data_IF_064957202139
#
_entry.id   IF_064957202139
#
_cell.length_a   1.000
_cell.length_b   1.000
_cell.length_c   1.000
_cell.angle_alpha   90.00
_cell.angle_beta   90.00
_cell.angle_gamma   90.00
#
_symmetry.space_group_name_H-M   'P 1'
#
loop_
_entity.id
_entity.type
_entity.pdbx_description
1 polymer ?
#
# COMPACT_ATOMS: atom_id res chain seq x y z
N UNK A 1 10.83 -21.97 18.35
CA UNK A 1 9.42 -21.86 18.16
C UNK A 1 9.77 -20.32 17.85
N UNK A 2 9.62 -19.23 16.53
CA UNK A 2 9.47 -17.67 16.73
C UNK A 2 7.91 -17.75 17.19
N UNK A 3 8.39 -16.44 18.50
CA UNK A 3 6.97 -15.93 18.63
C UNK A 3 6.35 -14.90 18.20
N UNK A 4 5.10 -15.32 17.66
CA UNK A 4 4.46 -14.42 17.18
C UNK A 4 3.98 -13.69 17.65
N UNK A 5 4.02 -12.84 16.48
CA UNK A 5 3.60 -11.31 17.12
C UNK A 5 2.34 -10.72 16.65
N UNK A 6 2.24 -9.30 17.06
CA UNK A 6 0.71 -8.43 16.36
C UNK A 6 1.29 -7.74 15.29
N UNK A 7 0.35 -8.61 14.32
CA UNK A 7 0.38 -7.30 13.16
C UNK A 7 0.79 -5.76 13.29
N UNK A 8 1.48 -5.84 11.95
CA UNK A 8 1.87 -4.45 12.33
C UNK A 8 0.63 -3.13 11.73
N UNK A 9 0.25 -3.76 10.39
CA UNK A 9 -1.15 -2.57 10.40
C UNK A 9 -2.26 -2.69 11.53
N UNK A 10 -2.24 -3.53 12.53
CA UNK A 10 -2.72 -3.47 13.78
C UNK A 10 -2.32 -2.75 14.93
N UNK A 11 -0.78 -2.55 14.94
CA UNK A 11 -0.32 -1.84 16.01
C UNK A 11 -0.09 -0.64 15.63
N UNK A 12 0.08 -0.28 14.28
CA UNK A 12 0.22 1.13 13.96
C UNK A 12 -0.72 2.06 14.65
N UNK A 13 -2.41 1.23 14.54
CA UNK A 13 -3.82 1.99 14.77
C UNK A 13 -3.53 2.15 16.17
N UNK A 14 -3.00 1.19 16.88
CA UNK A 14 -3.55 1.35 18.59
C UNK A 14 -1.94 1.39 19.30
N UNK A 15 -1.01 0.80 18.80
CA UNK A 15 -0.20 0.58 19.67
C UNK A 15 0.97 1.75 19.87
N UNK A 16 1.56 1.43 18.13
CA UNK A 16 2.77 2.44 17.75
C UNK A 16 2.53 3.96 17.91
N UNK A 17 1.26 4.91 18.28
CA UNK A 17 0.79 6.19 18.44
C UNK A 17 0.89 6.68 19.94
N UNK A 18 1.32 5.36 20.50
CA UNK A 18 1.65 6.13 21.97
C UNK A 18 3.47 6.70 21.97
N UNK A 19 3.94 7.90 22.38
CA UNK A 19 5.15 8.38 22.70
C UNK A 19 6.32 6.99 22.94
N UNK A 20 6.11 6.16 23.80
CA UNK A 20 6.62 4.97 24.72
C UNK A 20 6.93 4.49 23.39
N UNK A 21 6.30 3.65 22.55
CA UNK A 21 6.17 3.12 21.34
C UNK A 21 7.22 3.52 20.19
N UNK A 22 7.31 5.14 20.32
CA UNK A 22 8.45 5.45 18.69
C UNK A 22 9.33 4.77 18.04
N UNK A 23 10.47 4.12 19.48
CA UNK A 23 10.96 3.57 18.90
C UNK A 23 11.00 2.69 17.78
N UNK A 24 9.85 1.47 17.80
CA UNK A 24 9.86 0.99 17.02
C UNK A 24 9.62 1.62 15.29
N UNK A 25 8.31 2.43 14.88
CA UNK A 25 8.52 3.10 14.11
C UNK A 25 9.72 3.79 13.84
N UNK A 26 10.56 4.44 14.33
CA UNK A 26 11.54 5.00 14.18
C UNK A 26 13.11 4.18 13.79
N UNK A 27 12.71 3.03 14.45
CA UNK A 27 13.65 2.20 13.55
C UNK A 27 13.40 1.20 12.44
N UNK A 28 12.04 0.97 12.03
CA UNK A 28 11.41 0.75 11.16
C UNK A 28 12.05 1.96 10.16
N UNK A 29 11.42 3.09 10.10
CA UNK A 29 11.87 4.11 9.53
C UNK A 29 13.21 4.59 8.93
N UNK A 30 13.89 4.29 10.15
CA UNK A 30 15.51 4.51 9.67
C UNK A 30 16.33 3.54 8.62
N UNK A 31 15.81 2.09 8.94
CA UNK A 31 16.04 1.56 8.20
C UNK A 31 15.55 1.25 6.41
N UNK A 32 14.73 1.91 6.52
CA UNK A 32 13.60 2.47 4.98
C UNK A 32 14.66 3.44 4.43
N UNK A 33 14.83 4.58 5.18
CA UNK A 33 15.32 5.75 4.72
C UNK A 33 16.36 5.58 4.80
N UNK A 34 17.47 4.85 5.64
CA UNK A 34 19.30 5.06 5.29
C UNK A 34 19.40 6.02 6.39
N UNK A 35 18.50 6.68 7.48
CA UNK A 35 18.60 8.01 8.08
C UNK A 35 18.45 7.91 9.57
N UNK A 36 19.13 8.46 10.27
CA UNK A 36 18.74 8.69 11.61
C UNK A 36 16.86 9.28 11.85
N UNK A 37 16.65 8.59 11.43
CA UNK A 37 14.77 9.05 11.79
C UNK A 37 14.56 9.27 13.52
N UNK A 38 13.50 10.17 14.00
CA UNK A 38 13.27 10.85 15.19
C UNK A 38 12.27 10.99 15.28
N UNK A 39 11.02 10.69 15.41
CA UNK A 39 9.52 11.02 15.37
C UNK A 39 9.56 12.25 16.50
N UNK A 40 9.04 13.76 16.21
CA UNK A 40 8.86 14.73 16.86
C UNK A 40 7.73 14.59 17.77
N UNK A 41 6.61 14.41 16.62
CA UNK A 41 5.15 14.21 17.14
C UNK A 41 4.02 13.48 15.81
N UNK A 42 3.22 12.52 16.57
CA UNK A 42 2.03 12.29 15.33
C UNK A 42 1.34 13.38 15.20
N UNK A 43 0.85 13.71 14.06
CA UNK A 43 0.15 14.31 14.03
C UNK A 43 -1.54 13.67 13.49
N UNK A 44 -2.70 14.52 14.24
CA UNK A 44 -3.86 13.72 14.21
C UNK A 44 -4.21 13.65 12.78
N UNK A 45 -4.39 12.32 11.64
CA UNK A 45 -4.62 12.00 10.48
C UNK A 45 -6.35 12.29 10.83
N UNK A 46 -6.80 12.71 11.43
CA UNK A 46 -8.37 13.35 11.47
C UNK A 46 -8.59 14.59 10.46
N UNK A 47 -8.33 14.30 9.29
CA UNK A 47 -9.79 15.47 9.00
C UNK A 47 -10.89 15.40 9.37
N UNK A 48 -11.36 16.23 10.29
CA UNK A 48 -12.84 16.34 10.82
C UNK A 48 -13.34 16.31 9.46
N UNK A 49 -14.03 15.22 9.36
CA UNK A 49 -15.58 15.64 8.35
C UNK A 49 -16.24 16.82 8.17
N UNK A 50 -15.80 17.77 7.50
CA UNK A 50 -16.10 19.16 7.68
C UNK A 50 -17.07 19.18 6.74
N UNK A 51 -17.94 17.95 5.48
CA UNK A 51 -19.21 17.48 4.64
C UNK A 51 -18.92 16.07 4.85
N UNK A 52 -20.39 15.49 4.60
CA UNK A 52 -20.54 13.89 4.48
C UNK A 52 -19.87 13.92 2.83
N UNK A 53 -19.61 14.84 2.49
CA UNK A 53 -19.04 14.18 0.44
C UNK A 53 -17.65 14.81 0.69
N UNK A 54 -17.19 14.49 1.97
CA UNK A 54 -15.50 14.29 1.51
C UNK A 54 -15.15 12.84 1.67
N UNK A 55 -14.05 12.48 0.62
CA UNK A 55 -13.53 10.85 0.48
C UNK A 55 -13.04 11.08 1.62
N UNK A 56 -13.01 9.70 2.44
CA UNK A 56 -12.36 8.86 3.39
C UNK A 56 -10.89 8.90 2.68
N UNK A 57 -10.01 9.72 3.11
CA UNK A 57 -8.34 9.79 2.83
C UNK A 57 -7.43 9.42 4.33
N UNK A 58 -8.10 8.90 4.95
CA UNK A 58 -7.02 8.62 6.37
C UNK A 58 -5.84 7.79 6.05
N UNK A 59 -4.88 8.18 6.40
CA UNK A 59 -3.32 7.89 6.17
C UNK A 59 -3.70 7.05 7.61
N UNK A 60 -3.14 5.71 7.66
CA UNK A 60 -3.23 5.27 9.13
C UNK A 60 -2.21 6.10 10.18
N UNK A 61 -0.90 6.61 9.42
CA UNK A 61 -0.24 7.58 10.46
C UNK A 61 0.58 8.53 10.20
N UNK A 62 0.41 9.88 10.08
CA UNK A 62 1.03 10.66 9.70
C UNK A 62 2.20 11.81 10.84
N UNK A 63 3.33 11.83 10.70
CA UNK A 63 4.02 11.83 11.74
C UNK A 63 5.06 13.34 11.49
N UNK A 64 5.85 14.29 11.97
CA UNK A 64 6.55 14.70 11.94
C UNK A 64 7.90 14.47 12.48
N UNK A 65 8.86 14.61 12.26
CA UNK A 65 10.35 14.14 12.12
C UNK A 65 11.05 15.45 12.70
N UNK A 66 12.34 14.89 13.19
CA UNK A 66 13.68 15.77 13.53
C UNK A 66 14.03 16.95 13.03
N UNK A 67 13.64 16.49 11.39
CA UNK A 67 13.97 17.70 10.37
C UNK A 67 12.90 18.28 9.71
N UNK A 68 11.76 18.39 10.73
CA UNK A 68 10.46 19.05 9.85
C UNK A 68 9.72 18.56 8.58
N UNK A 69 9.98 17.14 8.26
CA UNK A 69 9.42 16.88 6.98
C UNK A 69 8.45 15.63 7.70
N UNK A 70 7.41 15.76 6.83
CA UNK A 70 6.25 14.86 7.39
C UNK A 70 6.54 13.52 6.82
N UNK A 71 6.10 12.76 7.37
CA UNK A 71 6.17 11.30 7.04
C UNK A 71 4.45 10.69 7.17
N UNK A 72 4.02 10.05 6.06
CA UNK A 72 2.87 9.29 5.97
C UNK A 72 3.59 8.12 6.11
N UNK A 73 2.68 7.09 6.94
CA UNK A 73 2.55 5.32 6.68
C UNK A 73 1.36 5.32 6.35
N UNK A 74 0.76 4.58 5.53
CA UNK A 74 -0.18 3.57 4.94
C UNK A 74 -0.01 1.81 4.77
N UNK A 75 -1.15 1.82 5.27
CA UNK A 75 -0.98 0.21 4.93
C UNK A 75 -1.90 -0.37 4.69
N UNK A 76 -1.89 -1.52 3.49
CA UNK A 76 -3.25 -2.11 2.73
C UNK A 76 -3.21 -3.20 2.66
N UNK A 77 -4.34 -3.55 3.05
CA UNK A 77 -4.63 -5.07 2.71
C UNK A 77 -5.44 -5.53 1.87
N UNK A 78 -6.06 -4.81 1.52
CA UNK A 78 -7.02 -5.01 0.08
C UNK A 78 -6.80 -4.35 -0.97
N UNK A 79 -6.90 -5.00 -2.39
CA UNK A 79 -6.50 -4.53 -3.11
C UNK A 79 -7.05 -3.31 -3.75
N UNK A 80 -6.91 -2.45 -4.21
CA UNK A 80 -7.38 -1.37 -5.01
C UNK A 80 -6.73 -0.84 -6.50
N UNK A 81 -7.24 -0.48 -7.33
CA UNK A 81 -6.94 -0.64 -8.67
C UNK A 81 -6.40 0.87 -8.69
N UNK A 82 -6.81 2.03 -8.00
CA UNK A 82 -6.41 3.22 -8.07
C UNK A 82 -5.54 3.95 -7.10
N UNK A 83 -4.68 2.74 -6.29
CA UNK A 83 -4.16 2.98 -4.93
C UNK A 83 -3.02 3.98 -5.59
N UNK A 84 -2.49 4.24 -7.06
CA UNK A 84 -1.13 5.01 -6.87
C UNK A 84 -1.97 6.68 -7.17
N UNK A 85 -3.32 6.64 -7.48
CA UNK A 85 -3.62 7.89 -7.41
C UNK A 85 -4.11 8.12 -5.87
N UNK A 86 -4.17 7.36 -4.95
CA UNK A 86 -5.21 7.39 -3.60
C UNK A 86 -3.50 7.94 -3.01
N UNK A 87 -2.55 7.28 -3.19
CA UNK A 87 -1.05 7.77 -2.52
C UNK A 87 -0.59 9.40 -3.08
N UNK A 88 -1.17 10.05 -4.46
CA UNK A 88 -0.85 11.30 -4.56
C UNK A 88 -1.53 12.25 -4.13
N UNK A 89 -3.24 11.35 -3.93
CA UNK A 89 -4.09 12.41 -3.20
C UNK A 89 -3.66 12.64 -1.62
N UNK A 90 -3.37 11.94 -1.07
CA UNK A 90 -2.87 11.88 0.31
C UNK A 90 -1.73 12.63 0.36
N UNK A 91 -0.65 12.79 -0.25
CA UNK A 91 0.57 13.42 0.08
C UNK A 91 -0.05 14.87 -0.53
N UNK A 92 -1.03 15.33 -1.51
CA UNK A 92 -1.28 16.60 -1.70
C UNK A 92 -2.02 17.17 -0.76
N UNK A 93 -3.12 16.45 -0.27
CA UNK A 93 -3.85 16.80 0.86
C UNK A 93 -2.90 17.10 2.52
N UNK A 94 -1.59 16.30 2.55
CA UNK A 94 -0.97 16.41 3.65
C UNK A 94 -0.32 17.80 3.32
N UNK A 95 -0.17 17.81 2.22
CA UNK A 95 0.60 19.74 1.72
C UNK A 95 -0.01 20.68 2.12
N UNK A 96 -1.38 20.42 1.74
CA UNK A 96 -2.21 21.24 1.79
C UNK A 96 -2.78 21.47 3.19
N UNK A 97 -2.61 20.62 3.98
CA UNK A 97 -3.16 20.92 5.65
C UNK A 97 -2.23 21.53 6.55
N UNK A 98 -0.70 21.27 6.44
CA UNK A 98 0.12 21.72 6.76
C UNK A 98 0.88 23.22 6.55
N UNK A 99 0.46 23.83 5.41
CA UNK A 99 0.63 24.99 4.91
C UNK A 99 -0.25 26.02 5.11
N UNK A 100 -0.36 26.65 6.69
CA UNK A 100 -1.76 27.45 6.59
C UNK A 100 -1.58 28.92 5.67
N UNK A 101 -2.82 29.35 5.04
CA UNK A 101 -3.26 30.54 4.09
C UNK A 101 -2.70 31.78 4.78
N UNK A 102 -1.68 32.10 3.60
CA UNK A 102 -0.80 33.32 3.69
C UNK A 102 1.15 33.47 4.23
N UNK A 103 1.31 31.78 4.38
CA UNK A 103 2.77 31.63 4.55
C UNK A 103 3.31 31.72 3.18
N UNK A 104 4.28 31.87 3.40
CA UNK A 104 5.35 31.95 2.02
C UNK A 104 5.40 30.35 1.29
N UNK A 105 5.65 30.13 0.21
CA UNK A 105 6.11 28.87 -0.53
C UNK A 105 7.14 27.84 -0.11
N UNK A 106 8.27 28.57 0.45
CA UNK A 106 9.90 28.11 1.70
C UNK A 106 9.27 27.20 2.42
N UNK A 107 7.52 27.42 2.89
CA UNK A 107 7.35 26.64 4.24
C UNK A 107 6.68 25.33 3.72
N UNK A 108 6.63 25.02 2.74
CA UNK A 108 6.24 23.41 2.50
C UNK A 108 6.90 22.68 3.14
N UNK A 109 6.74 21.68 3.33
CA UNK A 109 7.58 21.16 3.75
C UNK A 109 7.16 19.55 2.74
N UNK A 110 8.74 19.11 2.78
CA UNK A 110 8.75 17.68 2.32
C UNK A 110 7.73 16.35 2.89
N UNK A 111 7.37 16.18 2.10
CA UNK A 111 6.38 14.74 2.48
C UNK A 111 7.41 13.89 2.05
N UNK A 112 7.23 12.54 2.95
CA UNK A 112 7.88 11.15 2.69
C UNK A 112 6.58 10.57 3.02
N UNK A 113 5.69 9.64 1.83
CA UNK A 113 4.95 8.69 1.68
C UNK A 113 5.31 7.27 1.77
N UNK A 114 5.40 6.51 3.02
CA UNK A 114 5.58 5.08 2.82
C UNK A 114 4.60 4.04 3.15
N UNK A 115 3.92 3.58 1.60
CA UNK A 115 3.14 2.54 1.67
C UNK A 115 3.47 1.06 1.20
N UNK A 116 2.76 0.42 2.43
CA UNK A 116 2.82 -0.54 2.83
C UNK A 116 1.58 -1.53 2.10
N UNK A 117 1.71 -2.48 1.12
CA UNK A 117 0.68 -3.09 0.67
C UNK A 117 1.23 -4.66 0.65
N UNK A 118 -0.22 -5.37 0.83
CA UNK A 118 -0.37 -6.87 1.11
C UNK A 118 -0.32 -7.40 -0.15
N UNK A 119 -0.72 -6.77 -1.34
CA UNK A 119 -1.40 -7.16 -3.05
C UNK A 119 -0.65 -6.62 -3.72
N UNK A 120 -0.37 -7.83 -4.77
CA UNK A 120 0.19 -7.09 -6.02
C UNK A 120 -0.59 -5.81 -6.71
N UNK A 121 0.40 -4.69 -6.54
CA UNK A 121 0.67 -3.71 -7.54
C UNK A 121 1.61 -3.53 -8.36
N UNK A 122 1.46 -2.74 -9.55
CA UNK A 122 1.82 -2.48 -10.36
C UNK A 122 2.09 -3.90 -10.84
N UNK A 123 3.21 -3.76 -12.20
CA UNK A 123 4.93 -4.57 -12.84
C UNK A 123 5.12 -4.31 -11.93
N UNK A 124 6.64 -5.33 -12.05
CA UNK A 124 8.06 -5.21 -11.58
C UNK A 124 8.11 -6.57 -10.70
N UNK A 125 9.72 -6.79 -10.45
CA UNK A 125 9.84 -8.27 -10.30
C UNK A 125 11.18 -7.51 -8.05
N UNK A 126 10.66 -6.57 -7.94
CA UNK A 126 11.23 -5.74 -6.66
C UNK A 126 10.71 -6.29 -5.56
N UNK A 127 10.44 -6.10 -4.27
CA UNK A 127 9.21 -5.60 -3.16
C UNK A 127 9.70 -4.32 -3.21
N UNK A 128 10.39 -3.35 -3.16
CA UNK A 128 10.55 -2.12 -2.11
C UNK A 128 10.92 -1.25 -3.72
N UNK A 129 10.16 -0.07 -3.91
CA UNK A 129 10.41 0.80 -5.11
C UNK A 129 10.42 2.16 -4.48
N UNK A 130 11.40 2.81 -4.92
CA UNK A 130 11.46 4.41 -4.67
C UNK A 130 11.12 4.72 -5.76
N UNK A 131 10.13 6.32 -5.41
CA UNK A 131 9.82 7.45 -5.94
C UNK A 131 10.66 8.90 -5.71
N UNK A 132 10.97 9.38 -6.67
CA UNK A 132 11.70 10.77 -6.70
C UNK A 132 11.55 11.60 -7.95
N UNK A 133 11.58 12.49 -7.54
CA UNK A 133 11.14 14.09 -8.50
C UNK A 133 12.44 14.08 -9.08
N UNK A 134 12.97 14.69 -10.47
CA UNK A 134 14.08 14.38 -10.67
C UNK A 134 13.52 15.61 -11.99
N UNK A 135 14.23 16.56 -12.42
CA UNK A 135 13.95 17.11 -13.62
C UNK A 135 15.33 17.08 -14.43
N UNK A 136 14.95 16.70 -15.62
CA UNK A 136 15.84 16.06 -16.35
C UNK A 136 16.23 17.19 -18.15
N UNK A 137 16.95 17.21 -18.08
CA UNK A 137 17.19 18.15 -19.37
C UNK A 137 16.63 17.73 -20.45
N UNK A 138 15.96 18.62 -22.20
CA UNK A 138 15.37 17.53 -22.44
C UNK A 138 16.38 17.42 -23.76
N UNK A 139 17.66 18.34 -23.81
CA UNK A 139 18.46 18.03 -25.03
C UNK A 139 19.53 17.59 -24.28
N UNK A 140 20.93 18.71 -23.40
CA UNK A 140 21.59 18.54 -22.88
C UNK A 140 21.80 16.74 -21.84
N UNK A 141 20.62 16.77 -21.21
CA UNK A 141 20.39 15.31 -20.63
C UNK A 141 21.09 15.38 -19.18
N UNK A 142 21.19 16.42 -18.95
CA UNK A 142 21.81 16.95 -17.19
C UNK A 142 20.65 16.81 -16.73
N UNK A 143 21.36 16.79 -15.37
CA UNK A 143 19.77 16.99 -13.83
C UNK A 143 20.36 18.23 -13.54
N UNK A 144 19.29 19.08 -13.60
CA UNK A 144 18.63 20.22 -12.88
C UNK A 144 19.30 20.28 -11.28
N UNK A 145 20.06 21.35 -10.93
CA UNK A 145 20.36 21.05 -9.60
C UNK A 145 20.22 22.37 -8.95
N UNK A 146 19.45 22.85 -8.08
CA UNK A 146 19.72 23.99 -6.71
C UNK A 146 21.24 24.95 -7.17
N UNK A 147 21.08 26.33 -7.20
CA UNK A 147 21.89 26.82 -7.39
C UNK A 147 22.54 27.47 -6.03
N UNK A 148 23.58 27.91 -5.42
CA UNK A 148 24.52 27.77 -4.29
C UNK A 148 23.67 28.83 -3.43
N UNK A 149 22.83 30.17 -4.04
CA UNK A 149 22.14 31.11 -3.27
C UNK A 149 20.62 29.67 -2.36
N UNK A 150 20.13 28.80 -3.07
CA UNK A 150 19.09 28.47 -2.93
C UNK A 150 19.69 26.89 -1.93
N UNK A 151 20.58 26.19 -2.50
CA UNK A 151 20.95 25.40 -1.72
C UNK A 151 21.09 26.28 0.08
N UNK A 152 22.15 27.37 0.09
CA UNK A 152 22.22 28.03 1.26
C UNK A 152 20.52 27.88 2.07
N UNK A 153 19.87 28.78 1.12
CA UNK A 153 18.45 29.42 1.66
C UNK A 153 17.50 28.45 2.08
N UNK A 154 17.89 26.68 1.35
CA UNK A 154 16.57 26.38 1.82
C UNK A 154 17.24 25.18 2.88
N UNK A 155 18.83 24.77 3.00
CA UNK A 155 19.37 24.33 3.57
C UNK A 155 18.91 22.60 2.95
N UNK A 156 19.14 22.56 1.50
CA UNK A 156 18.87 21.35 0.98
C UNK A 156 19.73 21.18 -0.04
N UNK A 157 20.32 19.99 -0.72
CA UNK A 157 21.59 19.64 -1.79
C UNK A 157 20.94 19.60 -2.93
N UNK A 158 19.14 18.59 -3.21
CA UNK A 158 19.44 18.60 -4.20
C UNK A 158 17.60 18.90 -4.33
N UNK A 159 17.42 19.07 -5.91
CA UNK A 159 15.69 19.78 -5.84
C UNK A 159 14.81 18.72 -5.40
N UNK A 160 15.14 17.27 -5.61
CA UNK A 160 14.57 16.55 -5.06
C UNK A 160 14.46 16.41 -3.54
N UNK A 161 14.95 16.81 -2.96
CA UNK A 161 14.82 17.41 -1.39
C UNK A 161 13.70 18.23 -0.90
N UNK A 162 13.02 18.72 -1.92
CA UNK A 162 11.66 19.95 -1.87
C UNK A 162 10.38 19.28 -1.95
N UNK A 163 10.60 18.09 -3.31
CA UNK A 163 9.48 17.44 -3.28
C UNK A 163 9.34 16.07 -2.77
N UNK A 164 7.94 15.26 -3.03
CA UNK A 164 7.32 14.60 -1.86
C UNK A 164 8.46 13.18 -3.09
N UNK A 165 8.72 12.57 -1.95
CA UNK A 165 9.24 10.79 -2.08
C UNK A 165 8.42 9.84 -1.47
N UNK A 166 8.37 9.05 -2.70
CA UNK A 166 7.56 7.58 -2.40
C UNK A 166 8.36 6.33 -2.15
N UNK A 167 7.93 5.85 -0.55
CA UNK A 167 8.21 4.02 -0.73
C UNK A 167 7.07 3.63 -0.74
N UNK A 168 7.74 2.53 -1.72
CA UNK A 168 6.07 1.18 -2.14
C UNK A 168 7.02 -0.32 -1.59
N UNK A 169 6.12 -0.41 -0.63
CA UNK A 169 6.69 -1.79 -0.60
C UNK A 169 5.90 -2.68 -0.55
N UNK A 170 6.01 -3.59 -1.23
CA UNK A 170 4.95 -5.05 -1.96
C UNK A 170 5.58 -5.97 -1.35
N UNK A 171 4.83 -6.35 0.46
CA UNK A 171 5.20 -7.33 1.11
C UNK A 171 5.34 -8.41 0.82
N UNK A 172 4.07 -8.50 -0.12
CA UNK A 172 4.05 -10.11 -0.21
C UNK A 172 5.06 -10.64 -1.64
N UNK A 173 5.78 -9.62 -1.88
CA UNK A 173 6.64 -10.12 -3.30
C UNK A 173 8.09 -10.41 -2.84
N UNK A 174 8.37 -10.59 -1.19
CA UNK A 174 9.69 -10.95 -0.37
C UNK A 174 9.48 -12.38 -0.38
N UNK A 175 10.24 -12.93 -0.94
CA UNK A 175 10.48 -14.26 -1.49
C UNK A 175 11.64 -15.17 -0.59
N UNK A 176 12.32 -14.33 0.30
CA UNK A 176 13.47 -15.00 0.31
C UNK A 176 13.74 -14.45 1.71
N UNK A 177 15.11 -15.11 2.18
CA UNK A 177 15.85 -14.60 3.84
C UNK A 177 16.28 -13.52 3.54
N UNK A 178 16.26 -12.73 4.85
CA UNK A 178 16.81 -11.58 4.64
C UNK A 178 17.95 -11.16 4.55
N UNK A 179 18.58 -10.10 3.60
CA UNK A 179 20.11 -9.61 2.87
C UNK A 179 20.26 -8.68 3.90
N UNK A 180 19.93 -7.87 4.09
CA UNK A 180 20.18 -6.81 5.26
C UNK A 180 19.49 -6.32 6.64
N UNK A 181 18.90 -5.41 6.85
CA UNK A 181 18.26 -4.77 8.26
C UNK A 181 17.26 -4.58 7.65
N UNK A 182 16.67 -4.06 6.30
CA UNK A 182 15.78 -3.08 5.94
C UNK A 182 15.08 -4.95 5.22
N UNK A 183 15.80 -5.86 5.12
CA UNK A 183 14.73 -7.10 5.09
C UNK A 183 14.13 -7.72 6.14
N UNK A 184 14.74 -8.00 7.37
CA UNK A 184 14.53 -7.99 8.47
C UNK A 184 12.64 -7.54 8.88
N UNK A 185 13.26 -6.31 8.31
CA UNK A 185 11.78 -6.05 9.07
C UNK A 185 10.68 -5.75 7.90
N UNK A 186 11.28 -6.28 6.28
CA UNK A 186 10.07 -6.99 5.45
C UNK A 186 9.60 -8.17 5.78
N UNK A 187 10.49 -9.30 6.32
CA UNK A 187 10.40 -10.12 6.92
C UNK A 187 9.32 -10.01 8.38
N UNK A 188 9.83 -9.95 8.78
CA UNK A 188 8.58 -9.12 10.31
C UNK A 188 7.22 -8.77 9.58
N UNK A 189 7.05 -7.33 8.43
CA UNK A 189 6.22 -7.11 8.02
C UNK A 189 5.39 -8.48 7.75
N UNK A 190 5.93 -9.30 6.71
CA UNK A 190 5.44 -10.16 6.31
C UNK A 190 4.57 -11.63 7.34
N UNK A 191 5.68 -11.95 8.22
CA UNK A 191 4.94 -13.08 8.75
C UNK A 191 4.47 -13.08 10.44
N UNK A 192 5.12 -11.27 10.39
CA UNK A 192 4.38 -10.90 11.70
C UNK A 192 5.04 -11.83 13.49
N UNK A 193 7.00 -12.05 12.82
CA UNK A 193 7.68 -12.70 13.43
C UNK A 193 9.40 -12.16 13.57
N UNK A 194 10.09 -11.98 14.00
CA UNK A 194 11.24 -11.46 14.00
C UNK A 194 12.39 -12.76 13.85
N UNK A 195 13.44 -12.74 12.77
CA UNK A 195 13.92 -14.09 12.61
C UNK A 195 15.06 -14.05 13.66
N UNK A 196 15.26 -15.03 14.19
CA UNK A 196 16.62 -15.27 14.98
C UNK A 196 17.93 -14.48 14.87
N UNK A 197 18.08 -13.47 15.40
CA UNK A 197 19.94 -13.01 15.38
C UNK A 197 19.27 -11.41 14.78
N UNK A 198 18.00 -11.17 14.21
CA UNK A 198 17.99 -9.99 13.53
C UNK A 198 18.83 -8.80 14.77
N UNK A 199 19.19 -7.81 13.66
CA UNK A 199 20.36 -6.82 13.88
C UNK A 199 19.33 -4.97 13.72
N UNK A 200 17.99 -5.53 12.61
CA UNK A 200 17.62 -3.98 12.32
C UNK A 200 16.98 -3.26 13.35
N UNK A 201 17.23 -1.96 13.34
CA UNK A 201 17.23 -0.73 14.63
C UNK A 201 15.28 -1.00 14.53
N UNK A 202 15.45 -1.19 16.01
CA UNK A 202 13.86 -1.34 16.03
C UNK A 202 13.26 -2.61 16.61
N UNK A 203 13.60 -3.83 15.67
CA UNK A 203 13.01 -4.98 16.01
C UNK A 203 12.63 -5.41 17.32
N UNK A 204 13.94 -5.81 18.49
CA UNK A 204 13.79 -6.33 19.39
C UNK A 204 12.90 -5.68 20.43
N UNK A 205 12.72 -3.84 20.40
CA UNK A 205 12.13 -3.89 20.91
C UNK A 205 10.21 -3.67 20.27
N UNK A 206 10.65 -4.03 19.18
CA UNK A 206 9.52 -4.58 18.35
C UNK A 206 8.39 -6.20 18.90
N UNK A 207 9.30 -7.11 19.25
CA UNK A 207 9.30 -8.21 19.84
C UNK A 207 8.68 -8.18 21.32
N UNK A 208 9.08 -7.11 21.94
CA UNK A 208 8.90 -6.38 23.61
C UNK A 208 7.04 -6.06 23.36
N UNK A 209 7.10 -4.95 22.43
CA UNK A 209 5.71 -4.14 22.68
C UNK A 209 4.82 -4.75 21.88
N UNK A 210 5.24 -5.46 20.93
CA UNK A 210 4.36 -6.52 20.04
C UNK A 210 3.88 -7.83 20.37
N UNK A 211 4.38 -8.49 21.54
CA UNK A 211 3.72 -9.65 22.46
C UNK A 211 2.52 -9.65 22.48
N UNK A 212 1.73 -10.83 21.61
CA UNK A 212 0.35 -10.78 21.96
C UNK A 212 -0.27 -11.19 23.25
N UNK A 213 0.64 -11.47 24.19
CA UNK A 213 1.04 -12.71 25.40
C UNK A 213 0.59 -11.26 26.04
N UNK A 214 1.01 -9.55 26.34
CA UNK A 214 1.09 -8.96 26.85
C UNK A 214 0.21 -7.58 26.67
N UNK A 215 -1.06 -7.85 25.73
CA UNK A 215 -2.35 -7.19 25.22
C UNK A 215 -3.56 -7.42 26.62
N UNK A 216 -4.04 -6.50 27.05
CA UNK A 216 -4.77 -6.23 27.99
C UNK A 216 -5.89 -7.02 27.06
N UNK A 217 -7.09 -7.35 27.49
CA UNK A 217 -7.75 -8.39 27.72
C UNK A 217 -9.06 -7.82 26.07
N UNK A 218 -8.89 -6.13 26.35
CA UNK A 218 -10.32 -5.77 25.50
C UNK A 218 -9.17 -5.15 24.20
N UNK A 219 -7.64 -5.45 24.67
CA UNK A 219 -7.09 -4.75 23.23
C UNK A 219 -7.07 -6.39 21.92
N UNK A 220 -6.95 -7.49 23.06
CA UNK A 220 -7.02 -9.31 22.57
C UNK A 220 -8.06 -9.54 22.06
N UNK A 221 -8.80 -9.21 22.31
CA UNK A 221 -10.44 -8.59 21.88
C UNK A 221 -10.95 -8.46 20.32
N UNK A 222 -10.23 -6.93 20.46
CA UNK A 222 -9.97 -6.14 19.45
C UNK A 222 -9.15 -6.67 17.97
N UNK A 223 -8.11 -7.01 18.11
CA UNK A 223 -6.91 -7.81 17.57
C UNK A 223 -7.57 -9.30 17.30
N UNK A 224 -8.27 -9.95 17.70
CA UNK A 224 -8.80 -11.06 17.34
C UNK A 224 -9.96 -10.86 16.09
N UNK A 225 -10.83 -9.89 16.64
CA UNK A 225 -11.74 -9.20 15.65
C UNK A 225 -11.08 -8.56 14.21
N UNK A 226 -9.88 -8.12 14.62
CA UNK A 226 -9.36 -7.97 13.47
C UNK A 226 -8.87 -8.77 12.26
N UNK A 227 -8.29 -9.78 12.72
CA UNK A 227 -7.91 -11.15 12.47
C UNK A 227 -9.06 -11.66 11.48
N UNK A 228 -9.82 -11.91 12.06
CA UNK A 228 -11.51 -12.53 12.01
C UNK A 228 -12.11 -11.38 10.02
N UNK A 229 -12.22 -10.23 10.66
CA UNK A 229 -12.41 -9.68 9.55
C UNK A 229 -11.52 -9.19 8.35
N UNK A 230 -9.73 -9.65 8.48
CA UNK A 230 -9.25 -9.81 7.28
C UNK A 230 -9.61 -11.19 6.94
N UNK A 231 -9.36 -12.36 7.19
CA UNK A 231 -9.73 -13.65 6.98
C UNK A 231 -11.30 -13.50 6.33
N UNK A 232 -12.05 -12.50 6.64
CA UNK A 232 -13.64 -12.04 5.83
C UNK A 232 -13.78 -11.51 4.32
N UNK A 233 -12.47 -10.79 4.61
CA UNK A 233 -12.26 -9.78 3.17
C UNK A 233 -11.77 -10.36 2.65
N UNK A 234 -10.81 -12.12 2.86
CA UNK A 234 -9.69 -12.54 1.73
C UNK A 234 -11.07 -13.21 1.25
N UNK A 235 -11.61 -13.56 1.75
CA UNK A 235 -12.63 -15.29 1.63
C UNK A 235 -13.80 -14.17 0.28
N UNK A 236 -14.18 -13.18 0.60
CA UNK A 236 -15.15 -12.37 -0.05
C UNK A 236 -14.28 -12.03 -1.41
N UNK A 237 -12.91 -11.97 -1.58
CA UNK A 237 -12.11 -11.58 -2.67
C UNK A 237 -12.12 -12.34 -3.56
N UNK A 238 -11.52 -13.87 -3.12
CA UNK A 238 -11.71 -14.85 -3.70
C UNK A 238 -12.78 -15.41 -4.32
N UNK A 239 -14.10 -15.56 -3.69
CA UNK A 239 -15.44 -15.22 -4.36
C UNK A 239 -15.56 -14.63 -5.54
N UNK A 240 -15.04 -13.07 -5.14
CA UNK A 240 -15.08 -12.18 -6.58
C UNK A 240 -14.73 -12.48 -7.50
N UNK A 241 -13.52 -12.92 -7.72
CA UNK A 241 -12.72 -13.67 -8.44
C UNK A 241 -12.90 -14.74 -9.20
N UNK A 242 -13.72 -15.76 -8.46
CA UNK A 242 -13.89 -16.76 -9.21
C UNK A 242 -15.55 -16.61 -9.90
N UNK A 243 -16.00 -16.07 -9.38
CA UNK A 243 -17.01 -15.14 -9.99
C UNK A 243 -16.68 -14.34 -11.01
N UNK A 244 -16.10 -13.74 -10.90
CA UNK A 244 -15.28 -13.07 -12.31
C UNK A 244 -14.85 -14.19 -13.43
N UNK A 245 -14.32 -14.52 -12.74
CA UNK A 245 -13.45 -15.70 -13.98
C UNK A 245 -14.43 -16.66 -14.49
N UNK A 246 -15.69 -17.40 -13.98
CA UNK A 246 -17.02 -17.72 -14.39
C UNK A 246 -17.68 -16.88 -15.27
N UNK A 247 -18.09 -15.44 -15.10
CA UNK A 247 -18.69 -14.68 -15.73
C UNK A 247 -17.87 -14.92 -17.36
N UNK A 248 -16.30 -14.34 -17.28
CA UNK A 248 -15.22 -14.42 -18.86
C UNK A 248 -15.65 -15.78 -19.37
N UNK A 249 -15.47 -16.99 -18.89
CA UNK A 249 -15.83 -18.11 -19.09
C UNK A 249 -16.85 -18.34 -20.24
N UNK A 250 -18.29 -17.76 -19.11
CA UNK A 250 -19.62 -17.82 -19.64
C UNK A 250 -19.35 -17.08 -21.18
N UNK A 251 -19.13 -15.57 -20.82
CA UNK A 251 -19.14 -14.91 -22.14
C UNK A 251 -18.37 -15.60 -23.47
N UNK A 252 -17.38 -16.11 -23.24
CA UNK A 252 -16.47 -16.74 -24.11
C UNK A 252 -17.15 -17.57 -24.67
N UNK A 253 -17.79 -18.79 -23.76
CA UNK A 253 -17.88 -19.63 -24.38
C UNK A 253 -19.45 -19.57 -25.21
N UNK A 254 -20.20 -18.76 -24.52
CA UNK A 254 -21.50 -17.75 -25.60
C UNK A 254 -20.99 -17.18 -26.91
N UNK A 255 -19.77 -16.21 -27.00
CA UNK A 255 -19.75 -15.92 -28.15
C UNK A 255 -18.79 -17.23 -29.11
N UNK A 256 -18.41 -17.90 -28.73
CA UNK A 256 -17.55 -19.04 -29.57
C UNK A 256 -18.96 -19.85 -30.29
N UNK A 257 -19.74 -19.98 -29.46
CA UNK A 257 -20.92 -20.28 -29.79
C UNK A 257 -22.05 -19.60 -31.27
N UNK A 258 -22.24 -18.23 -30.72
CA UNK A 258 -22.36 -17.07 -31.76
C UNK A 258 -21.81 -17.05 -32.83
N UNK A 259 -20.35 -17.20 -32.98
CA UNK A 259 -19.41 -18.00 -34.27
C UNK A 259 -19.89 -19.38 -34.69
N UNK A 260 -19.73 -20.19 -34.07
CA UNK A 260 -20.09 -21.59 -34.77
C UNK A 260 -21.42 -21.62 -35.40
N UNK A 261 -22.67 -20.62 -34.90
CA UNK A 261 -23.71 -20.56 -35.61
C UNK A 261 -24.06 -19.52 -36.58
N UNK A 262 -22.74 -18.80 -36.89
CA UNK A 262 -22.65 -18.09 -37.98
C UNK A 262 -22.20 -18.78 -38.86
N UNK A 263 -20.94 -19.95 -38.91
CA UNK A 263 -20.49 -20.41 -39.56
C UNK A 263 -21.17 -22.14 -39.54
N UNK A 264 -22.57 -21.74 -39.91
CA UNK A 264 -23.23 -23.04 -40.17
C UNK A 264 -23.08 -24.41 -39.40
N UNK A 265 -22.49 -24.49 -38.01
CA UNK A 265 -22.43 -26.04 -37.07
C UNK A 265 -23.64 -25.97 -36.63
N UNK A 266 -23.80 -27.54 -36.49
CA UNK A 266 -24.89 -27.85 -35.64
C UNK A 266 -24.69 -27.71 -34.32
N UNK A 267 -26.17 -27.89 -33.55
CA UNK A 267 -26.14 -27.41 -32.70
C UNK A 267 -25.41 -28.81 -31.68
N UNK A 268 -25.19 -29.89 -31.50
CA UNK A 268 -24.14 -31.16 -31.04
C UNK A 268 -22.98 -30.37 -31.16
N UNK A 269 -22.53 -30.41 -32.10
CA UNK A 269 -21.24 -29.60 -33.05
C UNK A 269 -21.05 -28.60 -31.75
N UNK A 270 -21.48 -27.20 -31.48
CA UNK A 270 -21.52 -26.22 -30.52
C UNK A 270 -21.52 -26.37 -29.16
N UNK A 271 -22.30 -27.46 -28.68
CA UNK A 271 -22.15 -28.23 -27.48
C UNK A 271 -21.19 -28.68 -27.06
N UNK A 272 -20.61 -29.30 -28.00
CA UNK A 272 -19.24 -29.61 -27.19
C UNK A 272 -18.02 -29.31 -27.15
N UNK A 273 -18.05 -28.02 -28.03
CA UNK A 273 -17.05 -27.10 -28.39
C UNK A 273 -17.22 -26.05 -26.91
N UNK A 274 -18.47 -25.88 -26.84
CA UNK A 274 -18.58 -24.44 -25.79
C UNK A 274 -19.21 -25.06 -24.20
N UNK A 275 -19.46 -26.19 -24.31
CA UNK A 275 -20.41 -26.94 -22.45
C UNK A 275 -21.40 -26.20 -22.68
N UNK A 276 -22.12 -25.53 -23.73
CA UNK A 276 -23.46 -24.81 -23.32
C UNK A 276 -24.63 -25.97 -23.78
N UNK A 277 -25.99 -25.77 -23.15
CA UNK A 277 -27.15 -27.02 -23.62
C UNK A 277 -27.43 -26.83 -24.76
N UNK A 278 -27.67 -27.42 -25.35
CA UNK A 278 -28.81 -27.64 -26.71
C UNK A 278 -29.56 -26.58 -26.53
N UNK A 279 -30.57 -26.69 -25.48
CA UNK A 279 -31.33 -25.51 -25.44
C UNK A 279 -30.82 -23.93 -25.52
N UNK A 280 -30.02 -23.61 -24.33
CA UNK A 280 -29.29 -22.60 -24.60
C UNK A 280 -28.93 -22.27 -26.29
N UNK A 281 -28.69 -23.28 -26.91
CA UNK A 281 -27.64 -22.70 -28.75
C UNK A 281 -29.05 -22.38 -28.85
N UNK A 282 -29.99 -23.16 -28.68
CA UNK A 282 -31.37 -22.97 -29.74
C UNK A 282 -31.79 -21.50 -29.36
N UNK A 283 -31.79 -21.30 -28.76
CA UNK A 283 -32.67 -19.74 -27.65
C UNK A 283 -31.26 -18.51 -28.37
N UNK A 284 -29.91 -18.63 -28.25
CA UNK A 284 -28.92 -17.74 -28.94
C UNK A 284 -29.53 -17.86 -30.64
N UNK A 285 -29.46 -18.90 -31.44
CA UNK A 285 -29.83 -19.07 -32.83
C UNK A 285 -31.64 -18.37 -32.90
N UNK A 286 -32.48 -17.81 -32.23
CA UNK A 286 -33.40 -17.28 -31.92
C UNK A 286 -33.25 -16.16 -31.91
N UNK A 287 -32.36 -15.68 -30.91
CA UNK A 287 -32.17 -14.23 -30.58
C UNK A 287 -31.47 -13.71 -32.02
N UNK A 288 -30.38 -14.50 -32.78
CA UNK A 288 -29.80 -14.18 -33.78
C UNK A 288 -30.57 -13.76 -35.35
N UNK A 289 -31.87 -14.42 -35.22
CA UNK A 289 -32.82 -14.11 -36.11
C UNK A 289 -33.58 -12.61 -36.13
N UNK A 290 -33.77 -12.16 -35.22
CA UNK A 290 -34.24 -11.01 -34.52
C UNK A 290 -33.63 -9.71 -34.94
#
# INVERSE_FOLDING_TARGET
>A
MSKKLIRFDWAIKRLLRNKANFVVLEGFLSELLYDNIRIKKILESESNQETDDDKFNRVDILTENSKNELIIIEIQNTYEIDYFHRMTYGVSKSISENLSIGQAYENVKKVISVNIVYFDLGQGKDYIYQGKTEFKGLHEKDILELSHRQKAKFLKENVSDIFPEYYLLKVNNFTGNAKDTLDEWIYFLKNSEVQQGSKAKGLKEAEQVLDIMQLEKDDQYSYNRHLDNLSLKASEMISLQEEAEFRVKVNRDIENAVNGINEGFDNLTISKITKLSIEQIEKLRTDLEK
#
